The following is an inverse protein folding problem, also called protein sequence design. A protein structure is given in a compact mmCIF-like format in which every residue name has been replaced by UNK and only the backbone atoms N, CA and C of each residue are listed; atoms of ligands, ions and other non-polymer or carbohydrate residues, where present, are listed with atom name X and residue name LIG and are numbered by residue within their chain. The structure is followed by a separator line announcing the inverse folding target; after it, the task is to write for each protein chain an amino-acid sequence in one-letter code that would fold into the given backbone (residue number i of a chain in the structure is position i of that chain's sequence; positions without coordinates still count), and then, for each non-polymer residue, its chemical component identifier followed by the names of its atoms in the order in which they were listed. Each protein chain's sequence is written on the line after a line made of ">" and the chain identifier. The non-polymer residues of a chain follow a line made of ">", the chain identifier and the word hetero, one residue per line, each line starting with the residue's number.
data_IF_474735900759
#
_entry.id   IF_474735900759
#
_cell.length_a   1.000
_cell.length_b   1.000
_cell.length_c   1.000
_cell.angle_alpha   90.00
_cell.angle_beta   90.00
_cell.angle_gamma   90.00
#
_symmetry.space_group_name_H-M   'P 1'
#
loop_
_entity.id
_entity.type
_entity.pdbx_description
1 polymer ?
#
# COMPACT_ATOMS: atom_id res chain seq x y z
N UNK A 1 -30.83 1.66 10.56
CA UNK A 1 -31.21 1.32 12.22
C UNK A 1 -32.05 0.38 12.22
N UNK A 2 -33.01 0.31 11.01
CA UNK A 2 -34.41 -0.73 10.96
C UNK A 2 -34.23 -2.18 11.59
N UNK A 3 -32.61 -2.89 10.70
CA UNK A 3 -32.21 -4.24 10.66
C UNK A 3 -31.41 -4.89 12.51
N UNK A 4 -30.99 -3.80 12.78
CA UNK A 4 -30.34 -4.24 14.58
C UNK A 4 -31.48 -4.08 15.50
N UNK A 5 -32.74 -3.39 15.48
CA UNK A 5 -33.69 -3.98 16.12
C UNK A 5 -34.71 -4.90 15.89
N UNK A 6 -34.54 -5.49 14.37
CA UNK A 6 -35.18 -6.67 14.17
C UNK A 6 -34.77 -8.15 14.61
N UNK A 7 -33.31 -7.67 14.49
CA UNK A 7 -32.80 -9.22 15.00
C UNK A 7 -32.32 -9.31 16.40
N UNK A 8 -32.88 -8.64 17.57
CA UNK A 8 -32.92 -8.03 18.67
C UNK A 8 -33.95 -9.12 19.32
N UNK A 9 -35.06 -8.98 18.68
CA UNK A 9 -36.49 -9.53 18.41
C UNK A 9 -36.41 -10.91 18.56
N UNK A 10 -35.60 -11.37 17.97
CA UNK A 10 -35.44 -12.54 16.87
C UNK A 10 -34.48 -13.37 18.38
N UNK A 11 -34.26 -12.77 19.24
CA UNK A 11 -32.75 -13.44 20.07
C UNK A 11 -33.59 -14.15 21.54
N UNK A 12 -33.33 -15.51 21.19
CA UNK A 12 -33.84 -16.48 21.95
C UNK A 12 -33.27 -15.96 24.14
N UNK A 13 -33.77 -16.31 25.39
CA UNK A 13 -33.86 -15.58 26.40
C UNK A 13 -32.50 -15.85 26.63
N UNK A 14 -31.84 -16.99 26.55
CA UNK A 14 -30.29 -17.22 26.97
C UNK A 14 -29.17 -16.65 25.62
N UNK A 15 -29.85 -15.87 24.28
CA UNK A 15 -29.05 -15.25 23.76
C UNK A 15 -29.07 -13.86 24.39
N UNK A 16 -30.20 -13.48 24.49
CA UNK A 16 -30.16 -11.95 25.45
C UNK A 16 -29.74 -11.80 27.11
N UNK A 17 -29.59 -12.94 27.46
CA UNK A 17 -28.67 -13.13 29.10
C UNK A 17 -27.20 -12.98 28.37
N UNK A 18 -26.76 -13.72 27.08
CA UNK A 18 -24.98 -13.83 26.76
C UNK A 18 -25.13 -12.17 26.15
N UNK A 19 -25.84 -11.41 25.38
CA UNK A 19 -25.59 -10.34 24.90
C UNK A 19 -25.63 -9.32 25.91
N UNK A 20 -25.95 -9.35 27.12
CA UNK A 20 -26.31 -8.43 28.40
C UNK A 20 -25.11 -8.35 29.15
N UNK A 21 -24.54 -9.41 29.02
CA UNK A 21 -23.29 -10.28 30.01
C UNK A 21 -21.92 -9.95 29.04
N UNK A 22 -22.02 -9.85 27.71
CA UNK A 22 -20.71 -9.03 27.13
C UNK A 22 -20.66 -7.34 26.91
N UNK A 23 -22.03 -7.21 27.16
CA UNK A 23 -22.62 -5.38 26.86
C UNK A 23 -21.68 -4.97 28.53
N UNK A 24 -22.36 -6.09 29.45
CA UNK A 24 -22.04 -5.10 30.64
C UNK A 24 -20.34 -5.35 31.01
N UNK A 25 -19.71 -6.38 30.17
CA UNK A 25 -17.95 -6.56 30.88
C UNK A 25 -17.33 -5.38 29.53
N UNK A 26 -18.21 -4.65 28.53
CA UNK A 26 -17.81 -3.96 27.50
C UNK A 26 -17.62 -2.40 28.04
N UNK A 27 -18.58 -2.17 29.47
CA UNK A 27 -18.92 -1.02 29.55
C UNK A 27 -18.13 -0.71 30.88
N UNK A 28 -17.03 -1.54 31.48
CA UNK A 28 -16.37 -1.31 32.74
C UNK A 28 -14.79 -0.75 32.45
N UNK A 29 -14.34 -0.66 31.38
CA UNK A 29 -13.11 0.08 31.14
C UNK A 29 -12.97 0.86 29.51
N UNK A 30 -14.68 1.94 30.02
CA UNK A 30 -15.02 3.04 28.69
C UNK A 30 -14.32 4.17 29.28
N UNK A 31 -13.51 4.60 30.26
CA UNK A 31 -13.03 5.80 31.28
C UNK A 31 -11.66 5.27 31.44
N UNK A 32 -10.74 4.16 30.74
CA UNK A 32 -9.42 4.84 30.66
C UNK A 32 -9.12 5.26 28.98
N UNK A 33 -8.41 6.57 29.26
CA UNK A 33 -7.56 6.90 27.99
C UNK A 33 -7.24 6.28 26.83
N UNK A 34 -8.02 6.61 25.85
CA UNK A 34 -7.39 5.79 24.55
C UNK A 34 -5.41 5.75 24.63
N UNK A 35 -5.77 4.82 24.91
CA UNK A 35 -3.87 4.25 24.71
C UNK A 35 -3.37 4.89 23.50
N UNK A 36 -2.82 5.72 23.89
CA UNK A 36 -1.74 6.49 22.15
C UNK A 36 -1.16 5.45 21.93
N UNK A 37 -0.93 4.60 20.78
CA UNK A 37 -0.34 3.84 20.30
C UNK A 37 0.79 4.68 19.86
N UNK A 38 1.99 4.63 20.45
CA UNK A 38 3.39 5.17 20.39
C UNK A 38 4.01 4.10 19.57
N UNK A 39 5.10 5.07 18.57
CA UNK A 39 5.96 3.96 17.99
C UNK A 39 6.76 3.37 18.76
N UNK A 40 6.93 1.92 18.50
CA UNK A 40 7.82 0.73 19.10
C UNK A 40 9.12 1.17 19.23
N UNK A 41 9.87 1.49 19.97
CA UNK A 41 11.07 2.34 20.25
C UNK A 41 11.80 0.65 20.25
N UNK A 42 12.54 1.01 19.03
CA UNK A 42 13.57 -0.33 18.18
C UNK A 42 13.16 -1.32 17.34
N UNK A 43 13.49 -0.32 15.82
CA UNK A 43 13.12 -1.31 14.67
C UNK A 43 14.02 -2.76 14.16
N UNK A 44 13.89 -3.70 15.25
CA UNK A 44 14.14 -4.72 14.70
C UNK A 44 13.23 -5.24 13.74
N UNK A 45 13.90 -6.31 12.73
CA UNK A 45 13.09 -6.95 11.55
C UNK A 45 11.45 -7.03 11.98
N UNK A 46 10.80 -7.05 11.64
CA UNK A 46 9.60 -6.95 11.90
C UNK A 46 8.91 -8.02 11.33
N UNK A 47 7.78 -9.09 12.23
CA UNK A 47 7.50 -10.15 11.18
C UNK A 47 6.18 -9.61 10.27
N UNK A 48 6.92 -10.68 8.99
CA UNK A 48 5.52 -10.21 8.26
C UNK A 48 4.01 -11.12 8.46
N UNK A 49 2.87 -9.82 8.07
CA UNK A 49 1.66 -10.61 8.39
C UNK A 49 1.53 -10.94 7.30
N UNK A 50 0.24 -11.80 7.71
CA UNK A 50 0.08 -13.51 7.08
C UNK A 50 -0.39 -12.95 5.72
N UNK A 51 -1.05 -11.77 5.08
CA UNK A 51 -0.97 -11.31 3.74
C UNK A 51 0.43 -11.12 3.10
N UNK A 52 1.14 -10.45 4.04
CA UNK A 52 2.37 -10.51 3.32
C UNK A 52 3.12 -11.89 3.12
N UNK A 53 3.13 -12.86 4.25
CA UNK A 53 3.33 -13.98 4.12
C UNK A 53 3.12 -14.90 2.49
N UNK A 54 1.54 -15.09 2.63
CA UNK A 54 0.83 -15.29 1.18
C UNK A 54 1.46 -14.82 0.01
N UNK A 55 1.81 -13.04 0.28
CA UNK A 55 1.89 -12.68 -1.42
C UNK A 55 3.73 -13.10 -1.53
N UNK A 56 4.57 -13.02 -0.28
CA UNK A 56 5.88 -13.27 -0.68
C UNK A 56 5.99 -15.10 -0.92
N UNK A 57 5.16 -15.97 -0.63
CA UNK A 57 5.35 -17.00 -1.34
C UNK A 57 4.80 -17.24 -2.57
N UNK A 58 3.63 -16.18 -3.09
CA UNK A 58 3.39 -16.18 -4.48
C UNK A 58 4.57 -15.85 -5.64
N UNK A 59 5.23 -14.88 -4.87
CA UNK A 59 6.42 -13.82 -5.82
C UNK A 59 7.33 -15.39 -5.72
N UNK A 60 7.53 -15.89 -4.93
CA UNK A 60 8.77 -17.26 -4.67
C UNK A 60 8.57 -18.09 -5.71
N UNK A 61 6.86 -18.38 -6.30
CA UNK A 61 6.53 -19.48 -7.33
C UNK A 61 6.93 -18.89 -8.30
N UNK A 62 6.95 -17.70 -8.61
CA UNK A 62 6.92 -16.62 -10.26
C UNK A 62 7.50 -15.63 -9.59
N UNK A 63 8.73 -14.84 -9.81
CA UNK A 63 9.50 -13.76 -9.52
C UNK A 63 9.17 -12.97 -10.60
N UNK A 64 8.87 -12.90 -11.19
CA UNK A 64 8.74 -12.35 -13.04
C UNK A 64 7.28 -11.53 -12.66
N UNK A 65 6.20 -12.10 -11.81
CA UNK A 65 4.84 -11.96 -12.16
C UNK A 65 4.88 -10.73 -11.60
N UNK A 66 3.73 -9.80 -12.79
CA UNK A 66 3.07 -8.43 -12.33
C UNK A 66 1.89 -8.88 -11.59
N UNK A 67 1.52 -10.00 -11.17
CA UNK A 67 0.17 -9.64 -11.26
C UNK A 67 -0.81 -9.32 -9.70
N UNK A 68 0.09 -8.73 -8.63
CA UNK A 68 0.22 -8.32 -7.49
C UNK A 68 0.91 -6.10 -7.97
N UNK A 69 0.58 -6.11 -8.84
CA UNK A 69 1.33 -5.01 -9.72
C UNK A 69 -0.10 -3.89 -9.43
N UNK A 70 -0.02 -2.96 -8.71
CA UNK A 70 -1.25 -1.76 -8.89
C UNK A 70 -0.62 -0.34 -9.64
N UNK A 71 -1.13 -0.78 -10.49
CA UNK A 71 -0.92 0.41 -11.36
C UNK A 71 -2.15 1.43 -11.49
N UNK A 72 -1.24 2.30 -10.84
CA UNK A 72 -2.22 3.94 -10.74
C UNK A 72 -1.73 5.12 -11.87
N UNK A 73 -2.41 5.59 -12.81
CA UNK A 73 -2.04 6.86 -13.65
C UNK A 73 -3.13 8.03 -13.56
N UNK A 74 -2.53 8.80 -13.53
CA UNK A 74 -3.15 10.37 -13.67
C UNK A 74 -2.62 10.99 -14.67
N UNK A 75 -3.57 11.55 -15.91
CA UNK A 75 -3.54 12.87 -16.33
C UNK A 75 -3.58 14.23 -16.16
N UNK A 76 -2.31 14.98 -16.37
CA UNK A 76 -1.82 15.97 -15.62
C UNK A 76 -1.61 16.80 -17.02
N UNK A 77 -2.57 18.13 -17.26
CA UNK A 77 -2.65 19.21 -18.31
C UNK A 77 -2.09 20.34 -17.97
N UNK A 78 -0.61 20.94 -19.01
CA UNK A 78 -0.16 22.05 -18.44
C UNK A 78 1.47 21.57 -18.04
N UNK A 79 1.98 23.00 -17.35
CA UNK A 79 3.40 22.63 -17.48
C UNK A 79 3.36 22.11 -16.03
N UNK A 80 4.61 20.80 -16.36
CA UNK A 80 4.89 20.10 -15.18
C UNK A 80 6.15 20.02 -14.64
N UNK A 81 6.84 20.34 -14.11
CA UNK A 81 8.30 20.47 -13.23
C UNK A 81 8.69 19.16 -12.78
N UNK A 82 8.86 18.29 -13.19
CA UNK A 82 9.39 17.06 -13.05
C UNK A 82 10.08 16.75 -11.25
N UNK A 83 11.32 17.58 -11.65
CA UNK A 83 12.03 17.93 -9.87
C UNK A 83 11.03 17.84 -8.88
N UNK A 84 9.78 18.75 -9.28
CA UNK A 84 8.80 19.10 -7.90
C UNK A 84 7.85 17.58 -8.38
N UNK A 85 7.95 16.84 -8.93
CA UNK A 85 6.92 16.05 -8.67
C UNK A 85 8.05 14.59 -8.30
N UNK A 86 9.12 14.47 -8.86
CA UNK A 86 10.39 13.53 -7.86
C UNK A 86 10.21 14.16 -6.50
N UNK A 87 10.38 15.32 -5.80
CA UNK A 87 10.57 15.92 -4.36
C UNK A 87 9.47 15.24 -3.59
N UNK A 88 8.28 15.58 -4.41
CA UNK A 88 6.56 15.45 -3.76
C UNK A 88 6.76 14.11 -3.76
N UNK A 89 6.89 12.76 -4.33
CA UNK A 89 6.89 11.52 -4.16
C UNK A 89 8.28 11.17 -3.27
N UNK A 90 9.14 11.81 -3.24
CA UNK A 90 10.08 11.41 -1.97
C UNK A 90 9.92 11.83 -0.66
N UNK A 91 8.92 12.87 -0.24
CA UNK A 91 8.28 13.43 0.58
C UNK A 91 7.21 12.02 1.21
N UNK A 92 6.66 11.80 0.40
CA UNK A 92 5.45 10.30 0.86
C UNK A 92 6.24 9.46 1.33
N UNK A 93 6.87 8.79 0.16
CA UNK A 93 8.07 7.70 0.64
C UNK A 93 8.37 7.67 2.00
N UNK A 94 9.64 8.86 2.51
CA UNK A 94 10.23 9.51 3.57
C UNK A 94 8.69 9.18 4.88
N UNK A 95 7.19 9.64 4.50
CA UNK A 95 6.82 9.61 5.62
C UNK A 95 5.84 8.58 5.85
N UNK A 96 5.42 7.54 4.82
CA UNK A 96 5.60 5.85 5.21
C UNK A 96 6.55 4.77 4.84
N UNK A 97 6.44 4.48 6.41
CA UNK A 97 7.43 3.30 6.40
C UNK A 97 6.86 2.00 5.47
N UNK A 98 6.02 1.81 4.85
CA UNK A 98 5.49 0.79 4.12
C UNK A 98 6.38 0.92 2.79
N UNK A 99 6.32 2.26 2.22
CA UNK A 99 6.80 2.49 0.66
C UNK A 99 8.39 2.27 1.18
N UNK A 100 8.62 2.27 2.16
CA UNK A 100 10.34 2.15 1.88
C UNK A 100 10.87 0.46 2.92
N UNK A 101 9.74 -0.42 2.90
CA UNK A 101 10.03 -1.57 3.53
C UNK A 101 10.31 -2.86 2.13
N UNK A 102 11.33 -3.44 2.77
CA UNK A 102 11.75 -4.99 2.14
C UNK A 102 11.33 -5.79 2.58
N UNK A 103 11.34 -7.25 2.17
CA UNK A 103 11.28 -8.56 2.81
C UNK A 103 12.54 -9.20 2.72
N UNK A 104 12.83 -10.30 3.92
CA UNK A 104 13.58 -11.06 4.04
C UNK A 104 13.38 -12.27 4.76
N UNK A 105 14.22 -13.42 4.35
CA UNK A 105 13.96 -14.42 5.53
C UNK A 105 15.39 -14.47 6.70
N UNK A 106 15.02 -14.21 7.37
CA UNK A 106 15.90 -14.26 9.38
C UNK A 106 15.31 -15.60 10.04
N UNK A 107 15.65 -16.43 10.27
CA UNK A 107 15.72 -17.45 11.14
C UNK A 107 14.46 -18.26 10.27
N UNK A 108 14.58 -18.28 9.30
CA UNK A 108 12.95 -19.20 8.69
C UNK A 108 11.57 -18.73 8.72
N UNK A 109 11.91 -17.26 9.56
CA UNK A 109 10.43 -16.70 9.77
C UNK A 109 10.91 -15.06 8.22
N UNK A 110 9.50 -14.75 7.87
CA UNK A 110 9.94 -13.96 6.94
C UNK A 110 9.36 -12.66 7.89
N UNK A 111 10.54 -11.96 8.00
CA UNK A 111 10.76 -10.28 8.50
C UNK A 111 10.01 -8.78 7.34
N UNK A 112 9.65 -7.78 7.92
CA UNK A 112 9.87 -6.87 6.96
C UNK A 112 10.62 -6.00 7.85
N UNK A 113 11.90 -5.45 6.74
CA UNK A 113 12.85 -4.72 6.69
C UNK A 113 12.99 -3.06 6.05
N UNK A 114 12.02 -2.73 7.45
CA UNK A 114 12.12 -1.08 7.19
C UNK A 114 13.39 -0.06 6.98
N UNK A 115 13.63 0.42 5.78
CA UNK A 115 14.66 1.37 5.54
C UNK A 115 14.52 2.83 6.20
N UNK A 116 15.22 3.56 6.63
CA UNK A 116 15.68 4.83 7.24
C UNK A 116 14.68 5.62 5.90
N UNK A 117 15.91 5.64 4.76
CA UNK A 117 15.46 6.23 3.56
C UNK A 117 15.24 5.49 2.38
N UNK A 118 14.51 5.75 1.28
CA UNK A 118 14.99 4.65 0.17
C UNK A 118 14.57 5.88 -1.39
N UNK A 119 15.07 5.98 -2.56
CA UNK A 119 15.24 6.65 -3.51
C UNK A 119 14.24 5.92 -3.94
N UNK A 120 13.32 6.64 -4.46
CA UNK A 120 11.92 6.16 -6.13
C UNK A 120 12.66 6.95 -6.94
N UNK A 121 13.36 6.28 -8.00
CA UNK A 121 13.37 6.80 -9.11
C UNK A 121 12.22 7.70 -9.85
N UNK A 122 11.88 9.05 -10.18
CA UNK A 122 11.07 8.84 -11.64
C UNK A 122 11.40 9.12 -12.86
N UNK A 123 11.41 8.16 -13.64
CA UNK A 123 11.55 7.72 -14.87
C UNK A 123 10.75 8.76 -15.80
N UNK A 124 11.64 9.42 -16.60
CA UNK A 124 10.78 10.10 -17.73
C UNK A 124 10.68 9.32 -19.26
N UNK A 125 9.50 9.14 -19.76
CA UNK A 125 9.55 8.00 -21.21
C UNK A 125 8.84 9.56 -22.18
N UNK A 126 9.45 9.75 -22.96
CA UNK A 126 8.76 10.49 -23.97
C UNK A 126 8.08 9.35 -25.44
N UNK A 127 7.01 9.54 -25.55
CA UNK A 127 6.55 8.75 -26.51
C UNK A 127 6.16 9.11 -27.75
N UNK A 128 5.63 8.79 -28.73
CA UNK A 128 5.83 9.07 -29.80
C UNK A 128 4.48 9.37 -30.32
N UNK A 129 3.56 10.38 -31.24
CA UNK A 129 2.16 11.14 -30.99
C UNK A 129 1.56 9.58 -32.05
N UNK A 130 2.27 8.37 -32.15
CA UNK A 130 1.52 6.90 -32.95
C UNK A 130 1.54 5.96 -31.24
N UNK A 131 2.35 6.20 -30.23
CA UNK A 131 2.43 5.52 -29.07
C UNK A 131 1.05 5.42 -28.17
N UNK A 132 0.11 4.89 -27.81
CA UNK A 132 -1.04 5.10 -26.86
C UNK A 132 -0.08 5.19 -25.58
N UNK A 133 -0.77 5.75 -24.54
CA UNK A 133 -0.02 6.53 -23.47
C UNK A 133 -0.62 5.01 -23.01
N UNK A 134 -1.84 4.29 -22.99
CA UNK A 134 -2.15 3.10 -22.84
C UNK A 134 -1.39 1.59 -22.57
N UNK A 135 -1.16 1.39 -23.55
CA UNK A 135 0.51 0.81 -24.05
C UNK A 135 1.86 1.17 -23.25
N UNK A 136 2.09 2.66 -23.10
CA UNK A 136 3.07 2.55 -21.95
C UNK A 136 2.95 1.96 -20.77
N UNK A 137 1.58 2.58 -20.04
CA UNK A 137 1.04 2.50 -18.42
C UNK A 137 1.09 0.79 -18.32
N UNK A 138 0.76 -0.01 -19.51
CA UNK A 138 0.75 -1.32 -19.25
C UNK A 138 2.13 -2.32 -19.02
N UNK A 139 3.34 -1.02 -20.19
CA UNK A 139 4.79 -1.84 -19.91
C UNK A 139 5.18 -1.70 -18.34
N UNK A 140 4.92 -0.55 -17.90
CA UNK A 140 5.24 0.12 -16.54
C UNK A 140 5.03 -0.86 -15.90
N UNK A 141 3.63 -1.39 -15.81
CA UNK A 141 2.68 -2.30 -15.32
C UNK A 141 3.31 -3.92 -14.68
N UNK A 142 3.68 -4.00 -16.44
CA UNK A 142 4.15 -5.55 -16.25
C UNK A 142 5.73 -5.28 -15.91
N UNK A 143 6.70 -4.55 -15.71
CA UNK A 143 7.46 -4.92 -14.72
C UNK A 143 8.06 -5.33 -13.28
N UNK A 144 8.55 -6.45 -13.28
CA UNK A 144 8.95 -7.39 -12.12
C UNK A 144 9.49 -6.57 -10.78
N UNK A 145 8.78 -6.45 -9.66
CA UNK A 145 9.58 -6.23 -8.77
C UNK A 145 10.55 -7.42 -7.91
N UNK A 146 11.56 -6.59 -7.45
CA UNK A 146 12.12 -7.40 -6.48
C UNK A 146 11.95 -7.25 -5.11
N UNK A 147 11.11 -8.10 -4.38
CA UNK A 147 10.57 -7.73 -2.68
C UNK A 147 11.87 -8.32 -1.94
N UNK A 148 13.11 -8.51 -2.28
CA UNK A 148 14.39 -8.52 -1.15
C UNK A 148 14.48 -6.97 -1.37
N UNK A 149 15.25 -6.59 -2.48
CA UNK A 149 16.23 -5.74 -2.82
C UNK A 149 14.95 -3.75 -2.82
N UNK A 150 14.02 -4.38 -3.42
CA UNK A 150 13.48 -2.94 -3.83
C UNK A 150 13.77 -2.29 -4.33
N UNK A 151 13.54 -0.84 -4.83
CA UNK A 151 11.87 -0.34 -3.96
C UNK A 151 10.59 -1.04 -4.89
N UNK A 152 9.77 -1.04 -3.87
CA UNK A 152 8.49 -1.63 -3.96
C UNK A 152 7.28 -0.63 -5.02
N UNK A 153 7.74 0.21 -5.42
CA UNK A 153 7.28 1.59 -5.68
C UNK A 153 8.59 1.82 -7.13
N UNK A 154 7.53 1.77 -8.40
CA UNK A 154 8.46 2.12 -9.48
C UNK A 154 7.02 3.42 -9.80
N UNK A 155 7.44 4.91 -10.54
CA UNK A 155 7.08 6.07 -10.53
C UNK A 155 7.98 6.25 -12.51
N UNK A 156 6.93 7.10 -13.16
CA UNK A 156 7.22 7.15 -14.51
C UNK A 156 6.27 8.38 -14.72
N UNK A 157 6.95 9.18 -15.54
CA UNK A 157 5.97 10.26 -16.36
C UNK A 157 6.20 9.93 -17.85
N UNK A 158 4.90 9.77 -18.62
CA UNK A 158 4.86 9.71 -19.82
C UNK A 158 4.55 10.38 -20.54
N UNK A 159 4.98 11.31 -21.29
CA UNK A 159 4.45 12.48 -22.35
C UNK A 159 5.15 12.64 -23.55
N UNK A 160 4.04 12.84 -24.52
CA UNK A 160 4.09 12.44 -25.88
C UNK A 160 3.88 14.46 -26.22
N UNK A 161 3.82 15.63 -25.60
CA UNK A 161 4.47 16.85 -25.52
C UNK A 161 4.66 17.67 -24.42
N UNK A 162 4.79 18.78 -24.64
CA UNK A 162 5.43 19.70 -23.42
C UNK A 162 4.34 19.41 -21.88
N UNK A 163 3.11 19.57 -22.42
CA UNK A 163 1.69 19.79 -21.59
C UNK A 163 0.76 19.10 -21.12
N UNK A 164 1.26 17.76 -21.66
CA UNK A 164 0.48 16.74 -21.20
C UNK A 164 1.39 15.48 -20.74
N UNK A 165 0.54 14.91 -19.86
CA UNK A 165 1.88 13.89 -19.08
C UNK A 165 0.91 13.16 -18.23
N UNK A 166 1.37 11.35 -18.23
CA UNK A 166 1.03 10.88 -17.42
C UNK A 166 1.57 10.28 -16.53
N UNK A 167 1.53 10.75 -15.04
CA UNK A 167 2.38 10.26 -13.87
C UNK A 167 1.62 8.62 -13.78
N UNK A 168 2.30 7.93 -13.98
CA UNK A 168 2.21 6.22 -13.17
C UNK A 168 2.86 6.27 -12.25
N UNK A 169 2.19 5.56 -11.66
CA UNK A 169 2.83 4.80 -10.00
C UNK A 169 2.14 3.28 -10.43
N UNK A 170 3.48 2.86 -10.14
CA UNK A 170 3.17 1.02 -9.75
C UNK A 170 3.65 1.13 -8.36
N UNK A 171 2.73 0.07 -7.55
CA UNK A 171 3.20 -0.31 -6.29
C UNK A 171 3.09 -1.99 -6.07
N UNK A 172 4.06 -2.74 -5.51
CA UNK A 172 3.32 -3.87 -5.08
C UNK A 172 1.96 -4.25 -3.88
N UNK A 173 1.29 -4.95 -4.09
CA UNK A 173 0.71 -4.95 -3.19
C UNK A 173 0.85 -5.54 -1.63
N UNK A 174 2.12 -6.13 -1.53
CA UNK A 174 2.70 -6.39 -0.38
C UNK A 174 3.25 -5.15 0.09
N UNK A 175 2.58 -4.46 -0.15
CA UNK A 175 3.68 -2.39 0.87
C UNK A 175 1.74 -1.90 1.04
N UNK A 176 1.06 -2.13 0.17
CA UNK A 176 -0.01 -0.96 -0.17
C UNK A 176 -1.43 -1.58 -0.76
N UNK A 177 -2.39 -1.59 -0.30
CA UNK A 177 -3.50 -2.36 -0.63
C UNK A 177 -4.49 -1.48 -1.64
N UNK A 178 -5.39 -1.53 -2.12
CA UNK A 178 -6.51 -0.74 -2.99
C UNK A 178 -6.99 0.33 -2.00
N UNK A 179 -7.21 0.13 -0.70
CA UNK A 179 -8.03 0.96 -0.13
C UNK A 179 -6.20 2.30 0.39
N UNK A 180 -5.58 1.74 0.53
CA UNK A 180 -4.88 3.06 0.88
C UNK A 180 -4.02 3.35 -0.45
N UNK A 181 -4.02 2.90 -0.89
CA UNK A 181 -3.95 4.34 -2.90
C UNK A 181 -4.12 5.21 -2.53
N UNK A 182 -5.88 5.85 -2.26
CA UNK A 182 -6.21 6.58 -1.76
C UNK A 182 -5.69 7.85 -1.15
N UNK A 183 -4.35 7.47 0.10
CA UNK A 183 -4.15 8.41 1.05
C UNK A 183 -3.02 9.05 0.34
N UNK A 184 -2.25 8.03 -0.78
CA UNK A 184 -1.20 8.73 -1.39
C UNK A 184 -1.41 9.71 -2.28
N UNK A 185 -2.27 9.81 -3.15
CA UNK A 185 -2.73 11.22 -3.99
C UNK A 185 -3.02 12.28 -3.39
#
# INVERSE_FOLDING_TARGET
>A
MSEINERREQLSEAQRALLKKRLQGRNATAAASKPIITKLEGSGPAPASFGQQRLWFLHQLNPQSAAYNMVNAVRIQGELNSDLVKRSLQVVVARHEALRTTFAMHNDQLVQVVHDEMDIPLNQRNINSIDSYEAAIVAVGQEPFDLAEGPLVHAELISNQPNDAMLVLVIHNIVCDEWSVDLIW
#
